data_IF_278641961178
#
_entry.id   IF_278641961178
#
_cell.length_a   1.000
_cell.length_b   1.000
_cell.length_c   1.000
_cell.angle_alpha   90.00
_cell.angle_beta   90.00
_cell.angle_gamma   90.00
#
_symmetry.space_group_name_H-M   'P 1'
#
loop_
_entity.id
_entity.type
_entity.pdbx_description
1 polymer ?
#
# COMPACT_ATOMS: atom_id res chain seq x y z
N UNK A 1 19.04 9.20 -8.61
CA UNK A 1 17.55 8.60 -6.88
C UNK A 1 17.24 10.21 -7.29
N UNK A 2 15.72 10.20 -7.12
CA UNK A 2 15.41 11.43 -7.41
C UNK A 2 14.66 11.20 -6.10
N UNK A 3 13.93 11.96 -5.10
CA UNK A 3 12.86 12.37 -3.95
C UNK A 3 11.98 12.84 -4.65
N UNK A 4 10.63 11.69 -4.90
CA UNK A 4 9.06 12.45 -4.49
C UNK A 4 8.97 13.11 -3.73
N UNK A 5 8.25 14.82 -3.76
CA UNK A 5 7.47 15.54 -3.23
C UNK A 5 6.46 14.62 -2.28
N UNK A 6 5.88 14.98 -1.04
CA UNK A 6 4.72 13.81 -0.35
C UNK A 6 4.35 15.24 0.65
N UNK A 7 2.95 15.14 -0.08
CA UNK A 7 2.25 16.27 0.84
C UNK A 7 1.96 15.91 2.69
N UNK A 8 2.50 16.70 3.41
CA UNK A 8 1.81 16.33 4.97
C UNK A 8 0.39 15.34 5.00
N UNK A 9 0.56 14.84 5.91
CA UNK A 9 -0.90 13.70 6.01
C UNK A 9 -1.93 13.37 4.92
N UNK A 10 -1.06 12.83 4.33
CA UNK A 10 -1.62 12.61 2.59
C UNK A 10 -1.25 10.82 2.87
N UNK A 11 -1.92 9.47 3.48
CA UNK A 11 -1.68 8.45 3.63
C UNK A 11 -2.58 7.62 2.43
N UNK A 12 -3.30 8.34 1.88
CA UNK A 12 -4.04 7.86 0.86
C UNK A 12 -3.32 8.53 -0.37
N UNK A 13 -2.32 8.74 -0.50
CA UNK A 13 -1.11 8.99 -1.62
C UNK A 13 -0.31 8.57 -1.24
N UNK A 14 0.13 7.27 -0.53
CA UNK A 14 1.08 6.76 -0.05
C UNK A 14 0.80 5.38 -0.55
N UNK A 15 1.53 5.16 -1.41
CA UNK A 15 2.16 3.85 -1.97
C UNK A 15 1.27 2.52 -0.93
N UNK A 16 2.29 2.99 0.12
CA UNK A 16 2.88 1.61 0.51
C UNK A 16 1.32 1.55 1.38
N UNK A 17 0.80 2.55 2.19
CA UNK A 17 -0.33 2.87 3.62
C UNK A 17 -1.70 2.36 2.68
N UNK A 18 -1.73 2.75 1.46
CA UNK A 18 -3.27 2.91 0.49
C UNK A 18 -3.59 1.48 -0.52
N UNK A 19 -2.36 0.90 -0.62
CA UNK A 19 -2.46 -0.51 -1.53
C UNK A 19 -1.60 -1.54 -0.93
N UNK A 20 -0.38 -1.86 -0.91
CA UNK A 20 0.54 -2.45 -0.51
C UNK A 20 0.15 -3.18 0.85
N UNK A 21 0.13 -2.28 1.82
CA UNK A 21 0.15 -3.09 3.19
C UNK A 21 -1.06 -3.46 3.16
N UNK A 22 -2.57 -3.10 2.68
CA UNK A 22 -3.93 -3.80 2.44
C UNK A 22 -3.80 -5.16 2.36
N UNK A 23 -2.88 -5.73 0.82
CA UNK A 23 -2.69 -6.58 0.30
C UNK A 23 -1.95 -7.67 1.56
N UNK A 24 -1.18 -7.10 1.37
CA UNK A 24 0.05 -8.09 2.29
C UNK A 24 -1.13 -8.32 4.07
N UNK A 25 -1.76 -7.49 4.31
CA UNK A 25 -2.26 -7.55 5.59
C UNK A 25 -3.76 -8.62 5.41
N UNK A 26 -4.33 -8.72 4.56
CA UNK A 26 -5.16 -9.27 3.61
C UNK A 26 -4.92 -10.84 3.91
N UNK A 27 -3.45 -10.82 3.41
CA UNK A 27 -2.79 -12.85 3.21
C UNK A 27 -2.89 -13.27 4.49
N UNK A 28 -2.38 -12.26 5.60
CA UNK A 28 -1.72 -12.53 6.82
C UNK A 28 -3.10 -12.57 7.59
N UNK A 29 -4.20 -12.12 7.43
CA UNK A 29 -5.82 -11.87 7.94
C UNK A 29 -5.56 -13.49 8.85
N UNK A 30 -5.66 -13.57 10.08
CA UNK A 30 -6.48 -14.56 10.98
C UNK A 30 -5.17 -15.16 11.64
N UNK A 31 -4.41 -15.47 11.10
CA UNK A 31 -2.83 -15.84 11.01
C UNK A 31 -2.36 -14.73 12.94
N UNK A 32 -1.96 -16.34 13.50
CA UNK A 32 -1.47 -16.03 15.16
C UNK A 32 -0.30 -16.43 14.73
N UNK A 33 0.88 -15.34 15.09
CA UNK A 33 2.49 -15.77 15.31
C UNK A 33 2.79 -15.55 16.61
N UNK A 34 3.35 -16.81 17.02
CA UNK A 34 3.98 -17.17 18.61
C UNK A 34 5.17 -15.96 18.64
N UNK A 35 6.13 -15.45 17.84
CA UNK A 35 6.39 -14.60 18.15
C UNK A 35 7.17 -13.28 16.92
N UNK A 36 7.52 -12.09 17.27
CA UNK A 36 7.60 -11.25 16.70
C UNK A 36 8.23 -11.28 15.00
N UNK A 37 9.61 -12.63 15.02
CA UNK A 37 10.27 -12.85 14.31
C UNK A 37 9.71 -13.51 13.34
N UNK A 38 8.74 -14.27 13.83
CA UNK A 38 7.95 -15.55 12.70
C UNK A 38 6.82 -14.21 12.37
N UNK A 39 6.75 -13.60 12.73
CA UNK A 39 5.77 -12.28 11.97
C UNK A 39 6.57 -11.78 10.83
N UNK A 40 7.52 -11.60 11.33
CA UNK A 40 8.16 -10.43 10.08
C UNK A 40 8.82 -11.29 9.08
N UNK A 41 8.79 -12.88 8.99
CA UNK A 41 9.19 -14.00 8.28
C UNK A 41 7.78 -13.97 7.84
N UNK A 42 6.97 -14.20 8.12
CA UNK A 42 6.12 -14.52 7.52
C UNK A 42 5.10 -13.37 6.14
N UNK A 43 5.82 -11.96 7.07
CA UNK A 43 5.48 -11.03 5.98
C UNK A 43 6.22 -10.65 4.88
N UNK A 44 7.37 -11.31 5.34
CA UNK A 44 8.23 -11.04 4.17
C UNK A 44 8.65 -12.02 3.00
N UNK A 45 7.66 -13.35 3.54
CA UNK A 45 7.16 -14.30 3.11
C UNK A 45 5.67 -13.50 1.86
N UNK A 46 5.07 -13.16 2.35
CA UNK A 46 3.91 -13.11 1.80
C UNK A 46 4.03 -11.48 0.62
N UNK A 47 5.14 -10.89 1.19
CA UNK A 47 5.73 -9.68 0.05
C UNK A 47 6.32 -10.73 -1.18
N UNK A 48 7.64 -11.46 -1.10
CA UNK A 48 8.18 -12.22 -2.17
C UNK A 48 6.94 -13.29 -3.05
N UNK A 49 5.76 -13.47 -2.18
CA UNK A 49 4.83 -13.93 -2.84
C UNK A 49 4.23 -13.13 -3.80
N UNK A 50 3.92 -12.01 -3.90
CA UNK A 50 3.25 -11.60 -4.66
C UNK A 50 3.85 -11.38 -6.02
N UNK A 51 2.57 -11.80 -7.29
CA UNK A 51 3.52 -11.44 -8.65
C UNK A 51 3.37 -10.05 -8.87
N UNK A 52 4.63 -10.09 -9.67
CA UNK A 52 5.00 -8.94 -10.66
C UNK A 52 3.56 -7.94 -10.86
N UNK A 53 2.58 -8.36 -11.81
CA UNK A 53 1.26 -7.96 -11.75
C UNK A 53 0.54 -7.26 -11.01
N UNK A 54 1.12 -7.60 -9.49
CA UNK A 54 -0.05 -7.02 -8.39
C UNK A 54 0.70 -5.70 -8.33
N UNK A 55 1.99 -5.91 -8.51
CA UNK A 55 3.14 -4.61 -8.14
C UNK A 55 2.73 -4.03 -8.93
N UNK A 56 2.65 -4.25 -9.99
CA UNK A 56 2.25 -3.09 -11.77
C UNK A 56 0.77 -2.82 -11.21
N UNK A 57 0.16 -3.15 -10.85
CA UNK A 57 -1.35 -2.80 -10.39
C UNK A 57 -1.10 -1.95 -8.97
N UNK A 58 0.04 -1.73 -8.40
CA UNK A 58 -0.17 -1.29 -7.36
C UNK A 58 0.48 0.13 -7.63
N UNK A 59 1.09 0.57 -8.76
CA UNK A 59 1.43 1.27 -9.32
C UNK A 59 0.22 1.95 -10.22
N UNK A 60 -0.05 1.25 -10.89
CA UNK A 60 -1.48 2.02 -11.97
C UNK A 60 -2.53 2.88 -11.07
N UNK A 61 -2.90 1.63 -9.65
CA UNK A 61 -4.26 2.44 -8.85
C UNK A 61 -3.76 3.68 -8.10
N UNK A 62 -1.71 3.62 -7.74
CA UNK A 62 -0.98 4.78 -7.07
C UNK A 62 -1.54 6.60 -8.17
N UNK A 63 -1.16 6.11 -9.34
CA UNK A 63 -1.27 7.32 -10.69
C UNK A 63 -2.83 7.47 -10.42
N UNK A 64 -3.56 6.50 -10.67
CA UNK A 64 -5.44 7.70 -10.90
C UNK A 64 -5.73 8.07 -9.50
N UNK A 65 -5.20 7.55 -7.84
CA UNK A 65 -5.41 8.39 -7.02
C UNK A 65 -4.73 9.56 -6.98
N UNK A 66 -3.35 9.74 -7.66
CA UNK A 66 -3.16 11.19 -7.61
C UNK A 66 -3.88 11.99 -8.43
N UNK A 67 -4.71 11.83 -9.33
CA UNK A 67 -5.26 11.85 -10.38
C UNK A 67 -6.93 12.61 -9.30
N UNK A 68 -7.39 11.51 -8.93
CA UNK A 68 -8.31 11.85 -8.14
C UNK A 68 -8.22 12.63 -6.78
N UNK A 69 -6.83 13.10 -6.48
CA UNK A 69 -6.51 14.00 -5.46
C UNK A 69 -6.70 15.43 -6.32
N UNK A 70 -6.08 15.42 -7.39
CA UNK A 70 -6.11 16.63 -8.56
C UNK A 70 -7.55 17.34 -8.69
N UNK A 71 -8.57 16.28 -8.83
CA UNK A 71 -9.88 15.89 -9.14
C UNK A 71 -10.88 16.94 -8.26
N UNK A 72 -10.36 16.32 -6.83
CA UNK A 72 -10.63 16.56 -5.74
C UNK A 72 -10.05 18.10 -4.83
N UNK A 73 -9.34 18.26 -5.23
CA UNK A 73 -8.60 19.99 -5.41
C UNK A 73 -7.92 19.50 -3.41
N UNK A 74 -7.09 18.50 -3.85
CA UNK A 74 -6.56 17.84 -2.40
C UNK A 74 -7.51 17.39 -0.80
N UNK A 75 -8.73 17.48 -1.33
CA UNK A 75 -9.67 16.76 -0.25
C UNK A 75 -9.19 15.35 -0.43
N UNK A 76 -9.37 14.36 0.99
CA UNK A 76 -8.97 12.98 1.15
C UNK A 76 -10.17 12.38 0.36
N UNK A 77 -9.52 11.20 -0.40
CA UNK A 77 -9.92 10.07 -0.75
C UNK A 77 -10.67 8.95 0.07
N UNK A 78 -11.85 9.81 0.85
CA UNK A 78 -12.11 8.76 1.87
C UNK A 78 -13.56 7.68 0.74
N UNK A 79 -13.64 6.24 1.61
CA UNK A 79 -14.42 5.45 0.85
C UNK A 79 -15.29 5.87 -0.20
N UNK A 80 -15.20 5.82 -1.04
CA UNK A 80 -16.74 5.84 -2.03
C UNK A 80 -16.79 4.28 -1.86
#
# INVERSE_FOLDING_TARGET
MELLDHLPYSPDLSRNDSLTFPKIKNRLRGQRFQSPEEAVEAFKNAVLDLPANEWNKCFENWFERMQMCINLRGEYLEKQ
#
